data_IF_689012585535
#
_entry.id   IF_689012585535
#
_cell.length_a   1.000
_cell.length_b   1.000
_cell.length_c   1.000
_cell.angle_alpha   90.00
_cell.angle_beta   90.00
_cell.angle_gamma   90.00
#
_symmetry.space_group_name_H-M   'P 1'
#
loop_
_entity.id
_entity.type
_entity.pdbx_description
1 polymer ?
#
# COMPACT_ATOMS: atom_id res chain seq x y z
N UNK A 1 57.80 -24.25 8.03
CA UNK A 1 56.72 -22.61 7.39
C UNK A 1 55.98 -23.01 5.85
N UNK A 2 56.83 -24.26 5.10
CA UNK A 2 56.41 -24.24 3.82
C UNK A 2 54.84 -25.33 3.83
N UNK A 3 54.65 -25.79 4.79
CA UNK A 3 53.33 -26.59 4.46
C UNK A 3 51.85 -25.71 5.36
N UNK A 4 52.53 -24.67 5.91
CA UNK A 4 51.78 -23.84 6.27
C UNK A 4 51.04 -22.91 5.84
N UNK A 5 52.38 -22.38 4.57
CA UNK A 5 51.53 -21.41 3.54
C UNK A 5 51.25 -22.61 2.22
N UNK A 6 51.26 -23.31 1.82
CA UNK A 6 50.78 -24.48 1.46
C UNK A 6 48.99 -24.33 1.66
N UNK A 7 48.47 -24.55 3.15
CA UNK A 7 47.04 -24.85 3.55
C UNK A 7 47.25 -23.36 3.11
N UNK A 8 47.69 -22.43 3.60
CA UNK A 8 47.03 -21.09 3.11
C UNK A 8 46.57 -20.30 1.59
N UNK A 9 47.15 -21.10 0.97
CA UNK A 9 47.49 -20.82 -0.59
C UNK A 9 45.52 -21.91 -0.77
N UNK A 10 46.00 -23.58 -0.33
CA UNK A 10 44.45 -23.94 -0.94
C UNK A 10 43.48 -23.37 -0.37
N UNK A 11 43.31 -22.66 0.85
CA UNK A 11 42.39 -22.17 1.77
C UNK A 11 42.14 -21.00 0.52
N UNK A 12 42.93 -19.97 -0.05
CA UNK A 12 42.42 -19.13 -0.70
C UNK A 12 41.63 -19.39 -2.25
N UNK A 13 42.53 -20.38 -2.97
CA UNK A 13 42.03 -21.15 -4.04
C UNK A 13 40.51 -21.77 -3.75
N UNK A 14 40.14 -22.51 -2.54
CA UNK A 14 38.86 -23.17 -2.36
C UNK A 14 38.10 -22.06 -2.24
N UNK A 15 38.62 -20.73 -1.51
CA UNK A 15 37.21 -19.26 -1.26
C UNK A 15 37.29 -19.08 -2.76
N UNK A 16 37.80 -18.49 -3.65
CA UNK A 16 38.10 -18.21 -4.92
C UNK A 16 37.20 -18.87 -5.62
N UNK A 17 37.21 -20.00 -6.10
CA UNK A 17 36.74 -21.64 -6.45
C UNK A 17 35.61 -21.24 -5.97
N UNK A 18 34.89 -21.32 -4.98
CA UNK A 18 33.30 -20.95 -4.28
C UNK A 18 33.31 -19.76 -4.85
N UNK A 19 33.84 -18.79 -4.42
CA UNK A 19 33.07 -17.61 -4.97
C UNK A 19 33.47 -17.22 -6.61
N UNK A 20 33.54 -18.16 -7.63
CA UNK A 20 33.83 -17.99 -8.80
C UNK A 20 33.02 -19.18 -9.04
N UNK A 21 32.08 -20.24 -8.46
CA UNK A 21 31.50 -20.95 -8.88
C UNK A 21 30.09 -20.74 -9.04
N UNK A 22 29.53 -19.55 -7.98
CA UNK A 22 28.37 -19.10 -8.03
C UNK A 22 28.15 -17.70 -8.40
N UNK A 23 28.77 -17.14 -9.78
CA UNK A 23 28.29 -15.99 -10.20
C UNK A 23 26.34 -15.85 -10.89
N UNK A 24 25.92 -17.35 -10.82
CA UNK A 24 24.51 -17.44 -10.83
C UNK A 24 24.06 -17.15 -9.71
N UNK A 25 24.44 -17.41 -8.46
CA UNK A 25 23.78 -17.09 -7.46
C UNK A 25 23.67 -15.22 -7.02
N UNK A 26 24.94 -14.76 -7.46
CA UNK A 26 24.98 -13.23 -7.39
C UNK A 26 23.98 -12.48 -8.58
N UNK A 27 23.89 -13.33 -9.98
CA UNK A 27 22.81 -13.00 -10.52
C UNK A 27 21.25 -12.66 -10.27
N UNK A 28 21.20 -14.14 -9.53
CA UNK A 28 20.02 -14.22 -8.98
C UNK A 28 19.09 -13.11 -8.28
N UNK A 29 20.44 -13.12 -7.10
CA UNK A 29 19.97 -11.74 -6.24
C UNK A 29 20.10 -10.71 -7.05
N UNK A 30 21.15 -10.27 -7.72
CA UNK A 30 20.79 -8.91 -8.44
C UNK A 30 19.12 -9.11 -8.84
N UNK A 31 18.72 -9.95 -9.77
CA UNK A 31 17.37 -9.98 -10.30
C UNK A 31 16.44 -10.28 -9.37
N UNK A 32 16.31 -10.95 -8.11
CA UNK A 32 15.46 -11.07 -7.36
C UNK A 32 15.18 -9.18 -6.27
N UNK A 33 16.54 -8.45 -6.66
CA UNK A 33 16.72 -7.07 -5.53
C UNK A 33 15.85 -6.57 -7.03
N UNK A 34 15.75 -6.46 -7.95
CA UNK A 34 15.11 -5.65 -8.98
C UNK A 34 14.17 -6.06 -9.21
N UNK A 35 13.23 -7.45 -8.69
CA UNK A 35 12.33 -8.26 -8.78
C UNK A 35 11.46 -7.56 -7.22
N UNK A 36 12.31 -7.29 -6.41
CA UNK A 36 11.62 -6.81 -5.24
C UNK A 36 11.60 -5.28 -5.45
N UNK A 37 11.79 -4.42 -6.19
CA UNK A 37 11.94 -2.84 -6.12
C UNK A 37 10.89 -2.82 -6.93
N UNK A 38 10.65 -3.58 -8.24
CA UNK A 38 9.35 -3.52 -8.93
C UNK A 38 7.68 -3.85 -8.41
N UNK A 39 8.11 -4.93 -7.79
CA UNK A 39 7.07 -5.09 -6.33
C UNK A 39 6.81 -4.08 -5.67
N UNK A 40 7.70 -3.55 -4.89
CA UNK A 40 7.59 -2.36 -4.00
C UNK A 40 7.12 -0.85 -4.47
N UNK A 41 6.74 -0.85 -5.58
CA UNK A 41 7.16 0.26 -6.76
C UNK A 41 5.27 0.02 -6.74
N UNK A 42 5.12 -1.17 -7.83
CA UNK A 42 4.00 -1.82 -7.95
C UNK A 42 3.01 -1.68 -6.59
N UNK A 43 3.17 -1.91 -5.35
CA UNK A 43 2.61 -2.22 -4.20
C UNK A 43 2.00 -0.35 -3.84
N UNK A 44 3.23 0.81 -3.97
CA UNK A 44 3.09 1.84 -3.47
C UNK A 44 2.12 2.31 -4.37
N UNK A 45 1.85 2.05 -5.69
CA UNK A 45 1.15 2.53 -6.85
C UNK A 45 -0.37 2.20 -6.48
N UNK A 46 -0.58 0.61 -6.32
CA UNK A 46 -1.82 0.18 -5.99
C UNK A 46 -2.14 0.75 -4.71
N UNK A 47 -1.46 0.92 -3.58
CA UNK A 47 -1.71 1.74 -2.79
C UNK A 47 -2.51 3.10 -2.57
N UNK A 48 -2.44 3.98 -3.17
CA UNK A 48 -2.06 5.05 -3.87
C UNK A 48 -3.57 4.56 -4.63
N UNK A 49 -3.81 3.88 -5.43
CA UNK A 49 -5.05 4.24 -6.49
C UNK A 49 -5.83 3.51 -5.68
N UNK A 50 -5.77 2.09 -4.32
CA UNK A 50 -7.04 2.14 -3.36
C UNK A 50 -7.50 3.25 -2.61
N UNK A 51 -6.37 4.15 -2.13
CA UNK A 51 -6.73 5.58 -1.20
C UNK A 51 -7.84 6.66 -1.99
N UNK A 52 -7.45 6.46 -3.42
CA UNK A 52 -8.26 7.55 -4.45
C UNK A 52 -9.66 7.00 -4.89
N UNK A 53 -9.76 5.37 -4.62
CA UNK A 53 -10.91 5.12 -4.69
C UNK A 53 -12.11 4.98 -3.66
N UNK A 54 -11.24 5.22 -2.55
CA UNK A 54 -11.83 4.87 -1.17
C UNK A 54 -12.50 6.21 -1.21
N UNK A 55 -11.80 7.24 -1.69
CA UNK A 55 -12.06 8.78 -1.26
C UNK A 55 -13.18 9.05 -2.15
N UNK A 56 -13.05 8.25 -3.31
CA UNK A 56 -14.50 8.67 -4.34
C UNK A 56 -15.41 7.83 -3.94
N UNK A 57 -15.28 6.91 -3.33
CA UNK A 57 -16.57 6.11 -3.02
C UNK A 57 -17.20 6.63 -1.99
N UNK A 58 -16.40 7.14 -0.74
CA UNK A 58 -16.85 8.62 0.11
C UNK A 58 -17.52 9.52 -0.54
N UNK A 59 -16.83 10.08 -0.78
CA UNK A 59 -17.64 10.98 -1.81
C UNK A 59 -19.32 10.92 -2.83
N UNK A 60 -19.29 9.49 -3.10
CA UNK A 60 -19.97 9.36 -3.72
C UNK A 60 -21.79 8.83 -2.70
N UNK A 61 -21.06 8.59 -2.09
CA UNK A 61 -21.70 7.71 -0.53
C UNK A 61 -22.48 9.05 -0.19
N UNK A 62 -21.80 9.86 0.02
CA UNK A 62 -22.50 11.45 0.75
C UNK A 62 -23.24 11.44 0.05
N UNK A 63 -22.72 11.88 -1.32
CA UNK A 63 -23.96 12.54 -2.18
C UNK A 63 -25.34 11.89 -2.59
N UNK A 64 -25.02 10.43 -2.57
CA UNK A 64 -26.34 9.47 -2.57
C UNK A 64 -27.21 10.00 -1.78
N UNK A 65 -26.56 9.94 -0.54
CA UNK A 65 -27.03 9.99 1.08
C UNK A 65 -28.05 11.86 1.19
N UNK A 66 -27.36 12.78 0.61
CA UNK A 66 -28.08 13.75 0.35
C UNK A 66 -29.19 13.90 -0.68
N UNK A 67 -29.13 12.94 -1.60
CA UNK A 67 -30.17 12.74 -2.99
C UNK A 67 -30.96 12.34 -2.51
N UNK A 68 -30.60 11.14 -1.41
CA UNK A 68 -31.91 10.78 -0.79
C UNK A 68 -33.06 11.19 0.01
N UNK A 69 -32.26 12.58 0.80
CA UNK A 69 -32.83 13.03 1.24
C UNK A 69 -32.26 14.53 1.73
N UNK A 70 -32.76 15.01 0.50
CA UNK A 70 -32.41 16.61 -0.36
C UNK A 70 -33.37 17.82 1.04
N UNK A 71 -34.47 17.31 1.79
CA UNK A 71 -34.87 18.23 2.58
C UNK A 71 -34.30 18.44 3.95
N UNK A 72 -33.92 17.14 4.51
CA UNK A 72 -33.01 16.98 5.72
C UNK A 72 -31.51 17.92 5.41
N UNK A 73 -30.69 17.52 4.27
CA UNK A 73 -29.60 18.01 3.97
C UNK A 73 -29.44 19.52 4.25
N UNK A 74 -30.39 19.97 3.15
CA UNK A 74 -30.47 21.77 2.89
C UNK A 74 -30.93 22.36 4.59
N UNK A 75 -31.46 21.65 5.36
CA UNK A 75 -31.99 22.08 6.80
C UNK A 75 -30.67 22.29 7.55
N UNK A 76 -29.75 21.10 7.74
CA UNK A 76 -28.23 20.71 8.20
C UNK A 76 -27.66 21.60 7.73
N UNK A 77 -27.21 21.85 6.08
CA UNK A 77 -26.29 22.95 5.39
C UNK A 77 -26.97 24.25 5.92
N UNK A 78 -28.10 24.51 6.55
CA UNK A 78 -28.59 26.20 6.95
C UNK A 78 -28.60 26.33 8.58
N UNK A 79 -28.00 24.85 8.90
CA UNK A 79 -28.18 25.13 10.78
C UNK A 79 -29.24 24.76 11.01
N UNK A 80 -30.72 24.80 11.01
CA UNK A 80 -31.52 25.09 11.61
C UNK A 80 -32.56 23.89 12.05
N UNK A 81 -31.83 23.67 12.93
CA UNK A 81 -32.30 22.65 14.34
C UNK A 81 -33.74 22.69 14.41
N UNK A 82 -34.30 23.73 14.74
CA UNK A 82 -35.62 23.11 14.77
C UNK A 82 -36.73 22.72 13.42
N UNK A 83 -36.27 23.30 12.35
CA UNK A 83 -36.75 22.73 11.22
C UNK A 83 -36.34 20.88 11.41
N UNK A 84 -35.18 20.77 11.72
CA UNK A 84 -34.80 19.40 11.14
C UNK A 84 -35.45 18.42 12.53
N UNK A 85 -36.01 19.34 13.47
CA UNK A 85 -36.79 18.82 14.92
C UNK A 85 -38.35 18.45 13.85
N UNK A 86 -38.82 19.51 13.40
CA UNK A 86 -40.07 18.62 12.95
C UNK A 86 -40.33 18.05 11.77
N UNK A 87 -39.04 18.07 11.13
CA UNK A 87 -39.08 17.41 10.09
C UNK A 87 -38.61 15.43 10.25
N UNK A 88 -37.74 15.50 11.63
CA UNK A 88 -37.77 14.20 12.22
C UNK A 88 -39.30 13.69 12.69
N UNK A 89 -39.71 14.39 13.41
CA UNK A 89 -41.09 14.31 14.31
C UNK A 89 -42.16 13.76 13.09
N UNK A 90 -42.29 14.83 11.63
CA UNK A 90 -42.96 14.46 10.45
C UNK A 90 -42.97 13.07 9.94
N UNK A 91 -41.81 12.14 10.65
CA UNK A 91 -41.34 11.18 10.22
C UNK A 91 -41.55 10.12 11.13
N UNK A 92 -41.84 10.31 11.95
CA UNK A 92 -41.89 9.35 13.22
C UNK A 92 -40.09 8.77 13.70
N UNK A 93 -39.21 9.68 13.54
CA UNK A 93 -38.32 9.09 13.80
C UNK A 93 -37.61 9.47 14.98
N UNK A 94 -38.69 10.09 15.51
CA UNK A 94 -38.61 10.89 17.14
C UNK A 94 -40.37 11.26 17.95
#
# INVERSE_FOLDING_TARGET
>A
MTVLMIAVMALAIAVWHEINRFPATNKSLLQLQAEMAELKDENEELSEQINLLRDEMQEMSNTLERLKDPEFYALLDAGDGHGLYELEKSRGEI
#
